data_IF_183020247491
#
_entry.id   IF_183020247491
#
_cell.length_a   1.000
_cell.length_b   1.000
_cell.length_c   1.000
_cell.angle_alpha   90.00
_cell.angle_beta   90.00
_cell.angle_gamma   90.00
#
_symmetry.space_group_name_H-M   'P 1'
#
loop_
_entity.id
_entity.type
_entity.pdbx_description
1 polymer ?
#
# COMPACT_ATOMS: atom_id res chain seq x y z
N UNK A 1 -52.56 37.01 38.60
CA UNK A 1 -52.09 36.69 37.21
C UNK A 1 -50.91 36.21 37.98
N UNK A 2 -50.60 34.97 37.51
CA UNK A 2 -48.64 34.04 37.81
C UNK A 2 -48.86 33.57 36.40
N UNK A 3 -47.62 34.04 35.43
CA UNK A 3 -46.86 33.99 34.36
C UNK A 3 -45.65 32.86 35.06
N UNK A 4 -46.15 31.78 34.11
CA UNK A 4 -44.98 30.70 34.02
C UNK A 4 -44.25 30.62 33.18
N UNK A 5 -42.79 31.21 33.08
CA UNK A 5 -41.68 30.74 32.37
C UNK A 5 -41.86 29.36 32.18
N UNK A 6 -41.64 28.91 30.73
CA UNK A 6 -41.29 27.41 30.92
C UNK A 6 -40.45 27.91 29.70
N UNK A 7 -38.87 27.13 30.29
CA UNK A 7 -37.80 27.59 29.74
C UNK A 7 -37.61 26.11 29.24
N UNK A 8 -37.37 26.11 27.97
CA UNK A 8 -37.01 24.70 26.82
C UNK A 8 -35.73 25.09 26.52
N UNK A 9 -35.23 24.08 27.25
CA UNK A 9 -33.96 23.67 27.12
C UNK A 9 -33.88 23.24 25.60
N UNK A 10 -33.26 23.61 25.13
CA UNK A 10 -33.10 22.67 23.81
C UNK A 10 -31.40 22.35 23.71
N UNK A 11 -31.58 20.98 24.27
CA UNK A 11 -29.76 20.43 23.89
C UNK A 11 -29.88 19.97 22.59
N UNK A 12 -28.78 20.81 22.08
CA UNK A 12 -27.96 20.34 20.81
C UNK A 12 -27.32 19.19 21.04
N UNK A 13 -27.40 18.29 20.55
CA UNK A 13 -26.69 17.25 20.29
C UNK A 13 -25.99 17.35 19.44
N UNK A 14 -24.17 17.74 19.41
CA UNK A 14 -23.45 17.53 18.81
C UNK A 14 -22.85 16.61 18.28
N UNK A 15 -23.53 15.68 17.16
CA UNK A 15 -22.80 14.46 16.56
C UNK A 15 -21.71 14.87 16.29
N UNK A 16 -20.10 14.53 16.46
CA UNK A 16 -19.01 14.58 15.46
C UNK A 16 -19.37 13.32 14.67
N UNK A 17 -18.65 13.48 13.61
CA UNK A 17 -18.92 12.61 12.69
C UNK A 17 -17.34 11.65 13.22
N UNK A 18 -17.34 10.91 13.13
CA UNK A 18 -16.20 9.95 13.58
C UNK A 18 -15.62 9.68 12.08
N UNK A 19 -14.30 10.51 12.24
CA UNK A 19 -13.75 10.07 10.93
C UNK A 19 -12.79 9.06 11.22
N UNK A 20 -12.91 7.96 10.89
CA UNK A 20 -11.90 6.90 11.04
C UNK A 20 -11.70 6.48 9.86
N UNK A 21 -10.50 7.80 8.95
CA UNK A 21 -10.12 7.56 7.84
C UNK A 21 -9.37 6.17 7.81
N UNK A 22 -10.29 4.75 7.11
CA UNK A 22 -9.56 3.71 6.99
C UNK A 22 -7.89 4.58 5.95
N UNK A 23 -6.82 4.49 6.59
CA UNK A 23 -5.73 4.98 5.82
C UNK A 23 -5.28 3.43 5.06
N UNK A 24 -6.37 3.49 3.79
CA UNK A 24 -5.93 2.97 2.65
C UNK A 24 -5.55 3.66 1.83
N UNK A 25 -3.86 3.63 1.90
CA UNK A 25 -3.17 4.43 0.45
C UNK A 25 -4.05 3.92 -0.78
N UNK A 26 -4.35 4.89 -1.62
CA UNK A 26 -5.41 4.87 -2.41
C UNK A 26 -4.32 4.25 -3.86
N UNK A 27 -4.43 3.08 -4.82
CA UNK A 27 -3.41 2.86 -5.95
C UNK A 27 -3.90 3.88 -7.19
N UNK A 28 -2.85 4.80 -7.76
CA UNK A 28 -3.02 5.80 -8.30
C UNK A 28 -3.53 4.80 -9.95
N UNK A 29 -4.33 5.77 -10.62
CA UNK A 29 -5.20 5.00 -11.53
C UNK A 29 -4.28 5.79 -12.86
N UNK A 30 -3.63 6.59 -13.04
CA UNK A 30 -2.93 7.36 -13.94
C UNK A 30 -1.44 6.57 -14.24
N UNK A 31 -0.95 6.54 -15.13
CA UNK A 31 0.59 6.01 -15.63
C UNK A 31 1.52 7.03 -14.69
N UNK A 32 1.59 8.22 -14.73
CA UNK A 32 2.57 9.09 -14.34
C UNK A 32 2.69 9.45 -12.68
N UNK A 33 1.40 9.03 -12.27
CA UNK A 33 1.29 9.06 -10.41
C UNK A 33 1.44 8.04 -9.96
N UNK A 34 0.83 6.68 -10.82
CA UNK A 34 1.42 5.14 -10.33
C UNK A 34 3.31 4.95 -10.42
N UNK A 35 3.85 5.62 -11.35
CA UNK A 35 5.36 5.34 -11.72
C UNK A 35 6.18 5.88 -10.76
N UNK A 36 5.50 7.51 -10.70
CA UNK A 36 6.07 8.39 -9.27
C UNK A 36 5.92 7.48 -7.67
N UNK A 37 4.85 7.19 -7.62
CA UNK A 37 4.24 6.80 -6.30
C UNK A 37 5.16 5.01 -5.90
N UNK A 38 5.59 4.39 -7.53
CA UNK A 38 5.89 3.09 -7.15
C UNK A 38 7.53 3.24 -6.94
N UNK A 39 8.04 4.57 -7.96
CA UNK A 39 9.44 4.87 -7.54
C UNK A 39 10.00 5.66 -6.52
N UNK A 40 9.01 6.21 -5.02
CA UNK A 40 9.08 6.37 -3.68
C UNK A 40 9.38 4.94 -3.06
N UNK A 41 9.25 4.15 -3.43
CA UNK A 41 9.84 2.94 -2.23
C UNK A 41 10.93 2.63 -2.36
N UNK A 42 12.09 3.03 -3.23
CA UNK A 42 13.46 2.87 -3.10
C UNK A 42 14.33 4.31 -3.46
N UNK A 43 15.55 4.09 -3.24
CA UNK A 43 16.41 5.47 -3.36
C UNK A 43 16.32 5.86 -4.85
N UNK A 44 16.85 7.49 -4.81
CA UNK A 44 16.13 7.73 -6.35
C UNK A 44 16.80 7.28 -7.73
N UNK A 45 18.15 6.96 -7.32
CA UNK A 45 18.69 6.28 -8.32
C UNK A 45 18.88 4.69 -8.61
N UNK A 46 17.77 3.88 -7.88
CA UNK A 46 17.03 2.59 -8.05
C UNK A 46 16.04 3.10 -8.92
N UNK A 47 14.92 3.83 -8.04
CA UNK A 47 13.69 4.18 -8.51
C UNK A 47 13.65 4.30 -10.35
N UNK A 48 14.23 5.14 -10.55
CA UNK A 48 14.58 6.01 -11.50
C UNK A 48 14.49 5.16 -12.75
N UNK A 49 15.74 4.05 -12.56
CA UNK A 49 15.72 2.88 -13.82
C UNK A 49 14.95 1.97 -13.59
N UNK A 50 14.53 1.77 -12.80
CA UNK A 50 13.62 0.60 -12.14
C UNK A 50 12.54 0.50 -13.37
N UNK A 51 12.33 -1.20 -13.89
CA UNK A 51 11.68 -1.37 -14.37
C UNK A 51 10.08 -1.31 -13.32
N UNK A 52 8.94 -0.42 -13.88
CA UNK A 52 7.52 -0.47 -13.23
C UNK A 52 6.58 -1.50 -13.72
N UNK A 53 5.89 -2.08 -12.98
CA UNK A 53 4.85 -3.24 -13.34
C UNK A 53 3.43 -2.35 -12.65
N UNK A 54 2.47 -2.82 -12.81
CA UNK A 54 1.07 -3.25 -12.49
C UNK A 54 0.59 -4.92 -11.94
N UNK A 55 0.53 -5.13 -10.68
CA UNK A 55 0.18 -6.20 -10.53
C UNK A 55 -1.52 -6.61 -10.11
N UNK A 56 -1.72 -7.75 -11.10
CA UNK A 56 -3.24 -8.30 -10.68
C UNK A 56 -3.72 -9.34 -9.97
N UNK A 57 -4.68 -9.83 -10.09
CA UNK A 57 -4.83 -11.30 -9.66
C UNK A 57 -4.23 -12.46 -9.57
N UNK A 58 -3.13 -13.18 -8.76
CA UNK A 58 -2.78 -14.44 -9.30
C UNK A 58 -1.16 -13.95 -9.37
N UNK A 59 -0.90 -12.63 -9.04
CA UNK A 59 0.42 -12.23 -9.58
C UNK A 59 0.81 -11.90 -11.34
N UNK A 60 -0.63 -11.64 -11.39
CA UNK A 60 -0.19 -11.11 -12.87
C UNK A 60 0.22 -9.68 -13.11
N UNK A 61 1.32 -9.33 -13.79
CA UNK A 61 2.14 -8.66 -14.07
C UNK A 61 2.03 -7.90 -15.23
N UNK A 62 1.36 -6.37 -15.88
CA UNK A 62 1.61 -6.00 -16.85
C UNK A 62 2.55 -4.70 -16.54
N UNK A 63 3.74 -4.47 -17.84
CA UNK A 63 4.80 -3.50 -17.62
C UNK A 63 4.01 -2.30 -18.23
N UNK A 64 4.48 -1.24 -17.31
CA UNK A 64 4.04 0.33 -17.40
C UNK A 64 5.12 0.84 -17.88
N UNK A 65 6.12 0.56 -17.40
CA UNK A 65 7.56 1.27 -17.71
C UNK A 65 8.98 0.24 -17.92
N UNK A 66 9.78 0.09 -18.91
CA UNK A 66 10.63 -0.64 -18.88
C UNK A 66 12.04 -0.28 -18.03
N UNK A 67 12.68 -0.74 -17.32
CA UNK A 67 13.75 -0.36 -16.85
C UNK A 67 15.42 -1.05 -17.02
N UNK A 68 16.63 -0.59 -16.69
CA UNK A 68 17.75 -1.45 -16.75
C UNK A 68 18.05 -1.49 -16.11
N UNK A 69 18.20 -1.29 -15.04
CA UNK A 69 19.18 -1.48 -13.38
C UNK A 69 19.10 -2.95 -12.94
N UNK A 70 17.91 -3.65 -13.39
CA UNK A 70 17.25 -5.19 -12.78
C UNK A 70 16.60 -4.96 -11.63
N UNK A 71 15.71 -3.44 -11.08
CA UNK A 71 14.76 -3.44 -10.46
C UNK A 71 13.54 -3.91 -10.17
N UNK A 72 12.66 -4.06 -10.25
CA UNK A 72 11.01 -3.97 -10.24
C UNK A 72 10.83 -3.01 -9.25
N UNK A 73 9.82 -1.90 -9.45
CA UNK A 73 8.87 -0.87 -8.57
C UNK A 73 7.54 -1.75 -9.11
N UNK A 74 6.27 -1.39 -7.88
CA UNK A 74 5.24 -1.54 -7.94
C UNK A 74 4.63 -1.04 -6.99
N UNK A 75 2.95 -0.45 -6.88
CA UNK A 75 2.16 -0.39 -5.93
C UNK A 75 0.89 -1.63 -6.15
N UNK A 76 1.15 -1.97 -4.38
CA UNK A 76 0.30 -3.16 -4.53
C UNK A 76 -0.86 -2.77 -4.39
N UNK A 77 -1.97 -3.68 -3.97
CA UNK A 77 -3.89 -3.54 -3.80
C UNK A 77 -3.75 -3.08 -2.83
N UNK A 78 -2.80 -2.65 -1.86
CA UNK A 78 -3.44 -1.99 -0.43
C UNK A 78 -2.81 -0.42 -0.53
N UNK A 79 -1.83 -0.08 -1.78
CA UNK A 79 -1.44 1.08 -2.18
C UNK A 79 0.09 1.46 -1.67
N UNK A 80 0.73 0.32 -1.26
CA UNK A 80 2.07 0.07 -0.78
C UNK A 80 3.02 0.24 -1.89
N UNK A 81 3.69 1.24 -2.28
CA UNK A 81 4.86 1.10 -2.83
C UNK A 81 6.38 0.18 -2.52
N UNK A 82 6.62 -0.52 -2.78
CA UNK A 82 7.83 -1.48 -3.05
C UNK A 82 8.66 -1.70 -4.31
N UNK A 83 9.82 -1.57 -4.15
CA UNK A 83 10.61 -2.00 -5.21
C UNK A 83 11.73 -3.41 -4.89
N UNK A 84 11.71 -4.12 -5.80
CA UNK A 84 12.99 -5.30 -5.10
C UNK A 84 13.59 -5.75 -6.44
N UNK A 85 14.68 -6.40 -5.85
CA UNK A 85 15.34 -7.11 -7.08
C UNK A 85 14.89 -8.36 -7.86
N UNK A 86 15.76 -9.47 -8.26
CA UNK A 86 14.98 -10.12 -9.03
C UNK A 86 14.75 -11.23 -7.84
N UNK A 87 15.39 -11.33 -7.04
CA UNK A 87 15.33 -12.49 -6.03
C UNK A 87 14.20 -12.13 -5.04
N UNK A 88 13.92 -10.92 -4.83
CA UNK A 88 12.94 -10.34 -3.68
C UNK A 88 11.27 -10.10 -5.06
N UNK A 89 11.08 -10.27 -6.01
CA UNK A 89 10.35 -10.54 -7.58
C UNK A 89 9.76 -11.76 -6.83
N UNK A 90 10.56 -12.83 -6.95
CA UNK A 90 10.47 -14.46 -6.78
C UNK A 90 9.72 -14.44 -5.67
N UNK A 91 10.62 -13.72 -4.47
CA UNK A 91 9.87 -14.02 -3.17
C UNK A 91 8.48 -13.97 -3.34
N UNK A 92 8.21 -12.12 -3.79
CA UNK A 92 6.50 -11.71 -4.23
C UNK A 92 5.94 -12.73 -4.78
N UNK A 93 6.38 -13.04 -5.84
CA UNK A 93 5.14 -14.34 -6.09
C UNK A 93 4.75 -15.49 -5.66
N UNK A 94 6.09 -15.87 -4.96
CA UNK A 94 5.89 -17.08 -3.95
C UNK A 94 4.67 -17.00 -3.06
N UNK A 95 5.35 -15.72 -1.90
CA UNK A 95 4.39 -15.47 -1.23
C UNK A 95 2.50 -15.15 -1.51
N UNK A 96 2.21 -14.59 -3.10
CA UNK A 96 1.01 -14.21 -3.59
C UNK A 96 0.61 -15.66 -4.16
N UNK A 97 0.97 -16.52 -4.13
CA UNK A 97 0.74 -17.48 -5.03
C UNK A 97 0.49 -18.55 -4.18
N UNK A 98 1.20 -19.08 -2.90
CA UNK A 98 1.16 -19.24 -2.14
C UNK A 98 2.60 -20.73 -2.41
N UNK A 99 3.33 -20.18 -3.16
CA UNK A 99 4.29 -21.35 -3.76
C UNK A 99 5.03 -21.90 -2.66
N UNK A 100 6.55 -22.69 -3.23
CA UNK A 100 7.61 -22.98 -2.55
C UNK A 100 8.68 -21.50 -2.50
N UNK A 101 8.96 -20.86 -1.82
CA UNK A 101 9.95 -19.54 -1.40
C UNK A 101 11.15 -20.08 -2.69
N UNK A 102 11.89 -18.78 -3.31
CA UNK A 102 13.28 -19.26 -3.85
C UNK A 102 14.20 -19.75 -2.66
N UNK A 103 15.23 -20.50 -2.89
CA UNK A 103 16.32 -20.58 -2.51
C UNK A 103 17.65 -19.76 -2.15
N UNK A 104 17.19 -18.76 -2.16
CA UNK A 104 18.40 -17.37 -2.27
C UNK A 104 17.47 -16.18 -1.42
N UNK A 105 18.68 -15.60 -0.78
CA UNK A 105 18.02 -14.05 -0.65
C UNK A 105 18.02 -12.56 -1.68
N UNK A 106 16.89 -12.47 -1.68
CA UNK A 106 16.32 -11.15 -1.92
C UNK A 106 16.40 -10.13 -1.44
N UNK A 107 16.25 -8.74 -1.85
CA UNK A 107 16.05 -7.51 -1.24
C UNK A 107 14.95 -7.09 -1.86
N UNK A 108 14.03 -5.97 -0.83
CA UNK A 108 12.91 -5.57 -0.85
C UNK A 108 13.08 -3.91 -0.01
N UNK A 109 13.01 -2.87 -1.35
CA UNK A 109 12.54 -1.25 -0.46
C UNK A 109 11.48 -0.86 -0.42
N UNK A 110 10.85 -0.77 0.78
CA UNK A 110 9.58 -0.05 1.25
C UNK A 110 9.82 1.82 2.08
N UNK A 111 10.68 1.85 1.20
CA UNK A 111 10.82 3.33 2.11
C UNK A 111 9.76 4.69 2.24
N UNK A 112 8.62 4.07 1.20
CA UNK A 112 7.28 5.10 1.80
C UNK A 112 6.33 4.37 2.89
N UNK A 113 7.18 3.62 3.75
CA UNK A 113 6.50 2.66 5.07
C UNK A 113 5.50 1.66 4.36
N UNK A 114 4.91 0.89 5.76
CA UNK A 114 4.75 -0.17 5.17
C UNK A 114 3.33 -0.21 6.38
N UNK A 115 1.86 -0.19 5.32
CA UNK A 115 0.71 0.11 6.16
C UNK A 115 0.78 -1.10 7.14
N UNK A 116 1.30 -2.17 7.41
CA UNK A 116 0.99 -3.08 8.80
C UNK A 116 1.07 -4.45 8.30
N UNK A 117 2.10 -5.15 7.52
CA UNK A 117 2.42 -6.78 6.88
C UNK A 117 2.69 -7.22 8.52
N UNK A 118 2.33 -7.76 8.88
CA UNK A 118 2.27 -8.67 10.37
C UNK A 118 3.86 -9.50 10.31
N UNK A 119 4.59 -9.33 11.20
CA UNK A 119 5.92 -9.44 11.22
C UNK A 119 6.52 -11.20 11.63
N UNK A 120 4.80 -12.26 11.54
CA UNK A 120 4.61 -13.23 12.15
C UNK A 120 3.92 -14.19 11.14
N UNK A 121 2.80 -13.55 10.56
CA UNK A 121 2.16 -13.97 9.13
C UNK A 121 1.99 -12.93 8.62
N UNK A 122 2.68 -13.28 6.90
CA UNK A 122 3.06 -12.86 5.99
C UNK A 122 1.13 -12.80 5.15
N UNK A 123 0.43 -13.94 5.42
CA UNK A 123 -1.02 -13.89 4.66
C UNK A 123 -2.04 -13.24 6.16
N UNK A 124 -1.50 -12.68 7.03
CA UNK A 124 -2.32 -11.96 8.00
C UNK A 124 -3.37 -10.91 7.56
N UNK A 125 -4.35 -11.18 7.74
CA UNK A 125 -5.22 -9.42 6.87
C UNK A 125 -5.70 -8.65 7.97
N UNK A 126 -5.23 -8.60 9.43
CA UNK A 126 -5.73 -7.82 10.43
C UNK A 126 -4.14 -7.14 10.81
N UNK A 127 -3.95 -6.19 10.92
CA UNK A 127 -3.15 -5.20 11.66
C UNK A 127 -2.63 -5.49 13.22
N UNK A 128 -3.23 -6.47 13.48
CA UNK A 128 -2.17 -7.26 15.26
C UNK A 128 -0.80 -7.45 14.60
N UNK A 129 -0.33 -6.90 15.36
CA UNK A 129 1.28 -7.16 15.93
C UNK A 129 1.51 -7.66 16.88
#
# INVERSE_FOLDING_TARGET
>A
MKWRFILASVALAFSAPSLAAELTAEVPKGDPEFIAKAMSAAPADIGKNATIIRIGDGFKTTTVRTGTNGWTCAVDTNGEPWCADSAGLEWFRAISTKAEPPDKTGFVYMLAGDLGTSNHDPYATDKSH
#
